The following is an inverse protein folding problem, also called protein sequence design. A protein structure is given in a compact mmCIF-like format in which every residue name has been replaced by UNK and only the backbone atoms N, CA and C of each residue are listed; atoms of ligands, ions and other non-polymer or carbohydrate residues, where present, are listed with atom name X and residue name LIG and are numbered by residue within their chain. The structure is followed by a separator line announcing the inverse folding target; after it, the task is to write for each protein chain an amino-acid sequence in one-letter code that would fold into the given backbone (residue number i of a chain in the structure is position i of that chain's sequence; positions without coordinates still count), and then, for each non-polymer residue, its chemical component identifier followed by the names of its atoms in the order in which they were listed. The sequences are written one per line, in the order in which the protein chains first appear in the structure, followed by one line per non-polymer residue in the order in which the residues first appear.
data_IF_436624367935
#
_entry.id   IF_436624367935
#
_cell.length_a   1.000
_cell.length_b   1.000
_cell.length_c   1.000
_cell.angle_alpha   90.00
_cell.angle_beta   90.00
_cell.angle_gamma   90.00
#
_symmetry.space_group_name_H-M   'P 1'
#
loop_
_entity.id
_entity.type
_entity.pdbx_description
1 polymer ?
#
# COMPACT_ATOMS: atom_id res chain seq x y z
N UNK A 1 -12.45 -28.19 -4.64
CA UNK A 1 -11.80 -26.87 -3.69
C UNK A 1 -11.53 -27.39 -2.49
N UNK A 2 -10.91 -27.77 -1.24
CA UNK A 2 -10.90 -27.87 -0.02
C UNK A 2 -10.11 -27.66 0.98
N UNK A 3 -8.83 -28.80 0.96
CA UNK A 3 -7.63 -28.33 1.60
C UNK A 3 -6.60 -26.75 1.74
N UNK A 4 -6.64 -26.05 1.05
CA UNK A 4 -5.76 -24.81 0.95
C UNK A 4 -6.68 -23.88 2.37
N UNK A 5 -7.67 -23.68 1.49
CA UNK A 5 -8.57 -23.46 2.35
C UNK A 5 -9.16 -24.06 3.62
N UNK A 6 -8.79 -25.00 3.90
CA UNK A 6 -9.32 -25.65 5.51
C UNK A 6 -8.15 -25.25 6.28
N UNK A 7 -7.02 -24.85 5.86
CA UNK A 7 -5.26 -24.58 6.20
C UNK A 7 -5.36 -23.25 5.87
N UNK A 8 -5.61 -22.28 5.21
CA UNK A 8 -6.22 -21.13 5.54
C UNK A 8 -7.32 -20.50 6.77
N UNK A 9 -8.02 -21.35 7.14
CA UNK A 9 -9.01 -20.74 7.95
C UNK A 9 -8.44 -21.41 9.29
N UNK A 10 -7.69 -21.79 9.11
CA UNK A 10 -7.05 -22.40 10.91
C UNK A 10 -6.71 -21.72 11.85
N UNK A 11 -6.93 -22.13 13.02
CA UNK A 11 -7.17 -20.73 13.94
C UNK A 11 -5.75 -20.60 14.14
N UNK A 12 -4.79 -21.34 14.57
CA UNK A 12 -3.23 -21.60 14.33
C UNK A 12 -2.66 -20.26 13.42
N UNK A 13 -3.28 -21.01 12.35
CA UNK A 13 -2.78 -19.82 10.90
C UNK A 13 -3.28 -18.36 11.26
N UNK A 14 -4.38 -18.16 11.69
CA UNK A 14 -4.83 -16.46 11.05
C UNK A 14 -4.50 -15.85 12.66
N UNK A 15 -4.44 -16.81 13.71
CA UNK A 15 -3.92 -16.13 15.04
C UNK A 15 -2.08 -15.46 14.72
N UNK A 16 -1.48 -16.95 13.72
CA UNK A 16 0.37 -16.16 13.34
C UNK A 16 -0.15 -15.09 12.28
N UNK A 17 -1.21 -15.50 11.36
CA UNK A 17 -1.30 -14.05 10.68
C UNK A 17 -1.65 -12.58 11.10
N UNK A 18 -2.45 -12.87 12.36
CA UNK A 18 -2.78 -11.49 12.92
C UNK A 18 -2.10 -10.86 13.46
N UNK A 19 -0.97 -11.73 14.13
CA UNK A 19 0.30 -11.09 14.56
C UNK A 19 1.37 -10.79 14.10
N UNK A 20 1.46 -11.08 12.65
CA UNK A 20 2.41 -10.73 12.17
C UNK A 20 2.05 -9.33 11.20
N UNK A 21 0.38 -9.01 10.83
CA UNK A 21 -0.60 -7.62 10.87
C UNK A 21 -0.27 -6.79 11.63
N UNK A 22 -0.56 -7.00 12.92
CA UNK A 22 -0.35 -6.04 13.74
C UNK A 22 0.96 -5.53 14.26
N UNK A 23 2.01 -6.51 14.18
CA UNK A 23 3.78 -6.11 13.77
C UNK A 23 4.20 -5.20 12.80
N UNK A 24 3.97 -5.53 11.69
CA UNK A 24 3.84 -4.76 10.91
C UNK A 24 2.92 -3.58 11.03
N UNK A 25 2.05 -3.60 11.27
CA UNK A 25 1.25 -1.93 11.53
C UNK A 25 2.01 -1.13 12.72
N UNK A 26 2.38 -1.69 13.64
CA UNK A 26 3.13 -1.38 14.51
C UNK A 26 4.97 -0.34 14.73
N UNK A 27 5.07 -1.43 13.16
CA UNK A 27 5.82 -1.09 12.22
C UNK A 27 5.93 0.45 11.76
N UNK A 28 4.84 0.03 11.18
CA UNK A 28 4.65 1.22 9.92
C UNK A 28 4.44 2.27 10.57
N UNK A 29 3.32 2.36 11.93
CA UNK A 29 3.06 3.38 12.83
C UNK A 29 4.34 4.31 12.83
N UNK A 30 5.12 3.36 13.59
CA UNK A 30 6.29 4.14 14.15
C UNK A 30 6.80 4.98 13.06
N UNK A 31 7.15 4.38 11.64
CA UNK A 31 7.79 4.75 10.86
C UNK A 31 7.19 6.16 10.52
N UNK A 32 5.82 6.76 10.25
CA UNK A 32 5.21 7.66 10.12
C UNK A 32 5.20 8.62 11.12
N UNK A 33 5.56 8.32 12.90
CA UNK A 33 5.63 8.95 13.23
C UNK A 33 7.03 9.41 14.14
N UNK A 34 8.15 8.94 13.20
CA UNK A 34 9.22 9.47 13.29
C UNK A 34 9.68 9.91 12.26
N UNK A 35 9.00 10.27 11.32
CA UNK A 35 9.53 10.92 9.68
C UNK A 35 8.27 12.11 10.15
N UNK A 36 8.33 12.64 10.94
CA UNK A 36 7.93 14.52 11.60
C UNK A 36 8.76 14.76 9.82
N UNK A 37 8.47 14.37 8.64
CA UNK A 37 8.20 15.64 7.58
C UNK A 37 8.97 16.89 7.50
N UNK A 38 10.64 16.56 7.37
CA UNK A 38 10.88 17.65 7.29
C UNK A 38 10.36 19.00 5.86
N UNK A 39 9.39 17.74 5.20
CA UNK A 39 8.32 18.72 4.00
C UNK A 39 6.85 19.26 4.71
N UNK A 40 6.67 18.45 5.30
CA UNK A 40 5.25 18.81 6.48
C UNK A 40 5.91 20.79 7.06
N UNK A 41 6.91 20.35 7.99
CA UNK A 41 7.50 21.56 8.41
C UNK A 41 7.74 22.88 7.57
N UNK A 42 8.35 22.43 5.94
CA UNK A 42 8.14 23.34 4.92
C UNK A 42 7.46 23.73 4.39
N UNK A 43 6.28 23.43 4.72
CA UNK A 43 5.07 23.59 4.00
C UNK A 43 4.14 24.29 4.75
N UNK A 44 3.91 24.24 5.95
CA UNK A 44 3.20 25.00 6.86
C UNK A 44 2.02 24.16 7.31
N UNK A 45 2.24 22.83 6.76
CA UNK A 45 1.01 21.77 7.40
C UNK A 45 1.41 21.36 8.35
N UNK A 46 0.66 21.48 9.59
CA UNK A 46 0.43 21.00 10.90
C UNK A 46 0.39 19.54 10.68
N UNK A 47 0.99 19.00 11.63
CA UNK A 47 1.45 17.28 11.75
C UNK A 47 0.01 17.08 12.59
N UNK A 48 -1.06 17.19 12.39
CA UNK A 48 -2.56 16.07 12.22
C UNK A 48 -2.15 15.34 11.02
N UNK A 49 -1.89 14.12 11.99
CA UNK A 49 -1.75 12.69 10.67
C UNK A 49 -3.04 12.43 10.22
N UNK A 50 -2.83 12.93 8.57
CA UNK A 50 -4.01 12.43 7.95
C UNK A 50 -3.61 11.24 7.40
N UNK A 51 -2.45 10.44 8.03
CA UNK A 51 -2.63 9.17 7.07
C UNK A 51 -2.00 8.37 8.43
N UNK A 52 -2.51 6.75 8.30
CA UNK A 52 -2.55 5.26 9.09
C UNK A 52 -2.19 4.17 8.34
N UNK A 53 -1.76 3.45 9.52
CA UNK A 53 -1.82 2.11 9.25
C UNK A 53 -2.80 1.43 10.01
N UNK A 54 -4.16 0.57 8.56
CA UNK A 54 -4.49 -0.10 9.28
C UNK A 54 -4.39 -1.45 8.88
N UNK A 55 -5.42 -2.61 9.80
CA UNK A 55 -5.15 -4.26 9.68
C UNK A 55 -6.69 -4.18 9.22
N UNK A 56 -7.12 -4.75 8.42
CA UNK A 56 -8.31 -4.86 8.13
C UNK A 56 -8.52 -6.57 7.55
N UNK A 57 -9.44 -7.45 8.26
CA UNK A 57 -9.53 -8.90 7.54
C UNK A 57 -10.46 -8.96 6.59
N UNK A 58 -10.34 -9.65 5.96
CA UNK A 58 -11.04 -9.69 4.46
C UNK A 58 -12.00 -10.47 5.00
N UNK A 59 -12.94 -11.15 3.73
CA UNK A 59 -14.13 -11.81 3.89
C UNK A 59 -14.08 -13.10 4.43
N UNK A 60 -12.99 -13.91 4.73
CA UNK A 60 -12.76 -14.93 5.25
C UNK A 60 -11.27 -15.39 5.76
N UNK A 61 -10.09 -15.06 5.29
CA UNK A 61 -8.68 -15.74 5.68
C UNK A 61 -7.61 -14.58 5.41
N UNK A 62 -8.34 -13.55 4.61
CA UNK A 62 -6.98 -12.71 4.39
C UNK A 62 -6.70 -11.26 5.49
N UNK A 63 -5.80 -11.19 5.62
CA UNK A 63 -5.26 -10.31 6.61
C UNK A 63 -4.60 -8.70 5.53
N UNK A 64 -4.98 -8.03 5.22
CA UNK A 64 -4.74 -6.69 4.83
C UNK A 64 -4.01 -5.58 6.11
N UNK A 65 -2.78 -5.16 5.39
CA UNK A 65 -2.31 -3.97 5.91
C UNK A 65 -1.63 -2.83 4.87
N UNK A 66 -3.06 -1.99 5.19
CA UNK A 66 -2.95 -0.78 4.31
C UNK A 66 -2.21 1.01 4.37
N UNK A 67 -1.96 1.41 4.01
CA UNK A 67 -1.32 2.86 4.71
C UNK A 67 -2.70 3.53 3.86
N UNK A 68 -3.24 4.12 4.21
CA UNK A 68 -4.80 5.03 4.25
C UNK A 68 -4.04 6.29 4.50
N UNK A 69 -4.58 7.01 3.38
CA UNK A 69 -4.83 9.05 4.08
C UNK A 69 -5.72 9.76 3.99
N UNK A 70 -6.75 10.67 4.90
CA UNK A 70 -7.53 11.22 4.43
C UNK A 70 -7.65 12.38 3.05
N UNK A 71 -6.78 12.16 2.79
CA UNK A 71 -6.93 13.16 1.23
C UNK A 71 -7.04 11.94 -0.13
N UNK A 72 -7.31 10.43 0.47
CA UNK A 72 -7.30 9.74 -0.41
C UNK A 72 -6.21 8.80 -0.84
N UNK A 73 -6.58 7.97 -1.35
CA UNK A 73 -5.15 6.66 -2.09
C UNK A 73 -4.03 7.09 -3.07
N UNK A 74 -4.40 8.17 -3.54
CA UNK A 74 -3.48 8.84 -4.39
C UNK A 74 -2.18 9.65 -3.37
N UNK A 75 -2.39 9.99 -1.89
CA UNK A 75 -1.92 10.93 -0.80
C UNK A 75 -1.00 9.54 -0.67
N UNK A 76 -1.67 8.64 0.02
CA UNK A 76 -1.42 7.28 0.82
C UNK A 76 -0.44 6.78 -0.49
N UNK A 77 -0.68 6.58 -1.43
CA UNK A 77 0.50 6.37 -2.85
C UNK A 77 1.73 6.82 -2.92
N UNK A 78 1.65 8.35 -2.58
CA UNK A 78 2.48 9.48 -2.40
C UNK A 78 3.56 9.20 -1.45
N UNK A 79 2.88 8.99 -0.33
CA UNK A 79 3.68 8.46 0.55
C UNK A 79 4.79 7.51 0.89
N UNK A 80 3.97 6.58 0.14
CA UNK A 80 4.41 4.81 0.13
C UNK A 80 5.54 5.36 -0.80
N UNK A 81 5.33 5.23 -2.45
CA UNK A 81 6.09 5.57 -3.55
C UNK A 81 7.12 7.03 -4.02
N UNK A 82 6.77 7.90 -3.14
CA UNK A 82 7.17 9.41 -3.83
C UNK A 82 6.10 9.75 -4.93
N UNK A 83 6.62 11.06 -5.27
CA UNK A 83 5.93 11.71 -6.62
C UNK A 83 7.07 12.41 -7.73
N UNK A 84 7.06 11.85 -8.90
CA UNK A 84 7.52 13.23 -9.69
C UNK A 84 7.62 14.16 -9.61
N UNK A 85 8.93 14.86 -9.55
CA UNK A 85 8.67 16.70 -9.27
C UNK A 85 8.29 17.14 -10.72
N UNK A 86 7.66 18.74 -11.11
CA UNK A 86 7.61 18.78 -12.33
C UNK A 86 9.01 19.71 -12.41
N UNK A 87 9.38 19.89 -13.73
CA UNK A 87 10.75 20.45 -14.22
C UNK A 87 10.18 21.88 -14.72
N UNK A 88 10.53 22.47 -14.41
CA UNK A 88 10.23 23.89 -15.13
C UNK A 88 10.95 24.03 -16.14
N UNK A 89 10.31 24.50 -17.25
CA UNK A 89 11.15 24.01 -18.66
C UNK A 89 12.12 25.43 -19.18
N UNK A 90 11.57 26.56 -18.31
CA UNK A 90 12.31 27.99 -18.35
C UNK A 90 13.52 28.39 -17.61
N UNK A 91 13.62 27.90 -16.29
CA UNK A 91 14.58 27.64 -15.13
C UNK A 91 15.04 26.70 -14.86
N UNK A 92 14.34 25.56 -15.57
CA UNK A 92 15.49 24.12 -15.08
C UNK A 92 14.85 23.33 -13.87
N UNK A 93 14.13 24.02 -12.72
CA UNK A 93 14.28 24.05 -11.51
C UNK A 93 13.20 22.92 -11.18
N UNK A 94 13.45 22.06 -10.62
CA UNK A 94 12.57 20.74 -9.75
C UNK A 94 11.71 21.20 -8.79
N UNK A 95 10.23 21.13 -9.07
CA UNK A 95 9.33 21.65 -8.02
C UNK A 95 8.16 20.28 -7.61
N UNK A 96 7.98 20.27 -6.75
CA UNK A 96 7.05 19.08 -5.65
C UNK A 96 7.02 17.82 -5.95
N UNK A 97 8.61 17.36 -6.49
CA UNK A 97 8.37 16.16 -5.90
C UNK A 97 9.34 15.93 -4.43
N UNK A 98 8.82 14.36 -4.33
CA UNK A 98 9.11 13.54 -3.08
C UNK A 98 9.62 12.74 -3.15
N UNK A 99 10.39 11.96 -2.22
CA UNK A 99 10.70 10.63 -2.47
C UNK A 99 9.93 10.12 -1.60
N UNK A 100 9.86 8.41 -1.64
CA UNK A 100 8.42 7.64 -0.41
C UNK A 100 8.95 7.34 0.36
N UNK A 101 8.24 7.34 1.60
CA UNK A 101 8.68 6.71 2.51
C UNK A 101 8.93 5.33 2.39
N UNK A 102 8.56 4.12 1.91
CA UNK A 102 8.73 3.30 1.69
C UNK A 102 8.01 2.11 2.53
N UNK A 103 7.19 3.06 3.47
CA UNK A 103 6.12 2.74 4.64
C UNK A 103 6.14 0.88 4.91
N UNK A 104 5.16 0.18 3.89
CA UNK A 104 4.97 -0.88 4.10
C UNK A 104 5.62 -1.54 3.26
N UNK A 105 7.19 -1.33 2.59
CA UNK A 105 8.23 -1.69 2.16
C UNK A 105 8.91 -2.32 3.48
N UNK A 106 9.11 -0.86 3.95
CA UNK A 106 9.95 -1.24 5.66
C UNK A 106 9.56 -1.75 6.52
N UNK A 107 8.01 -1.56 6.71
CA UNK A 107 7.29 -2.75 7.75
C UNK A 107 7.58 -4.23 7.76
N UNK A 108 7.86 -4.61 6.57
CA UNK A 108 7.71 -6.05 5.86
C UNK A 108 9.16 -6.48 5.94
N UNK A 109 9.93 -5.61 6.02
CA UNK A 109 11.68 -5.81 6.41
C UNK A 109 12.22 -6.05 5.10
N UNK A 110 11.37 -5.31 4.11
CA UNK A 110 12.15 -4.86 2.71
C UNK A 110 11.74 -6.01 1.81
N UNK A 111 11.05 -6.92 2.20
CA UNK A 111 10.29 -8.28 1.66
C UNK A 111 9.24 -7.88 0.22
N UNK A 112 8.61 -6.71 0.48
CA UNK A 112 7.67 -6.58 -0.32
C UNK A 112 8.95 -5.96 -1.81
N UNK A 113 7.57 -6.14 -3.24
CA UNK A 113 8.95 -5.61 -4.19
C UNK A 113 8.32 -4.05 -4.31
N UNK A 114 9.65 -3.11 -4.43
CA UNK A 114 9.17 -2.07 -4.86
C UNK A 114 8.63 -1.65 -6.11
N UNK A 115 7.54 -1.01 -6.32
CA UNK A 115 6.53 -0.25 -7.20
C UNK A 115 7.33 -0.72 -8.72
N UNK A 116 7.22 -0.89 -9.69
CA UNK A 116 8.09 -1.32 -10.73
C UNK A 116 8.21 -3.14 -10.91
N UNK A 117 8.25 -3.82 -10.11
CA UNK A 117 9.20 -5.28 -10.31
C UNK A 117 8.03 -6.48 -9.90
N UNK A 118 6.75 -5.69 -9.61
CA UNK A 118 5.78 -6.93 -9.39
C UNK A 118 4.84 -7.81 -10.42
N UNK A 119 5.23 -8.67 -10.95
CA UNK A 119 4.77 -9.06 -11.94
C UNK A 119 3.40 -9.68 -11.54
N UNK A 120 2.24 -8.47 -11.38
CA UNK A 120 0.99 -9.31 -10.80
C UNK A 120 0.90 -11.07 -11.87
N UNK A 121 0.43 -11.88 -11.31
CA UNK A 121 0.00 -13.03 -12.04
C UNK A 121 -1.29 -12.93 -12.82
N UNK A 122 -1.06 -12.88 -14.02
CA UNK A 122 -2.11 -13.23 -15.38
C UNK A 122 -3.13 -13.94 -15.31
N UNK A 123 -3.98 -13.90 -13.84
CA UNK A 123 -5.16 -14.78 -13.95
C UNK A 123 -5.80 -14.90 -15.16
N UNK A 124 -5.88 -15.74 -16.41
CA UNK A 124 -6.59 -16.68 -17.47
C UNK A 124 -7.73 -15.73 -17.50
N UNK A 125 -7.41 -15.50 -19.13
CA UNK A 125 -8.80 -15.25 -19.91
C UNK A 125 -10.34 -15.13 -19.71
N UNK A 126 -10.97 -14.44 -19.80
CA UNK A 126 -12.34 -13.81 -19.87
C UNK A 126 -12.54 -14.80 -21.24
N UNK A 127 -13.48 -15.59 -21.05
CA UNK A 127 -14.15 -16.46 -22.14
C UNK A 127 -14.81 -15.22 -23.05
N UNK A 128 -14.55 -15.28 -24.17
CA UNK A 128 -15.67 -14.15 -25.51
C UNK A 128 -16.92 -15.32 -25.07
N UNK A 129 -18.42 -14.60 -24.53
CA UNK A 129 -19.61 -15.32 -24.71
C UNK A 129 -19.43 -14.76 -26.32
N UNK A 130 -19.53 -15.99 -27.20
CA UNK A 130 -20.39 -15.53 -28.68
C UNK A 130 -22.05 -15.26 -28.55
N UNK A 131 -22.25 -14.09 -28.88
CA UNK A 131 -23.31 -13.35 -29.07
C UNK A 131 -24.29 -14.42 -30.45
N UNK A 132 -25.27 -15.03 -30.38
CA UNK A 132 -25.94 -15.38 -32.14
C UNK A 132 -26.74 -14.19 -31.57
N UNK A 133 -26.39 -13.54 -32.97
CA UNK A 133 -27.17 -12.79 -33.58
C UNK A 133 -28.20 -13.63 -34.85
N UNK A 134 -29.55 -13.74 -34.49
CA UNK A 134 -30.68 -14.27 -35.90
C UNK A 134 -31.05 -13.10 -36.76
N UNK A 135 -30.90 -13.00 -37.55
CA UNK A 135 -32.30 -12.16 -38.29
C UNK A 135 -32.54 -12.64 -39.31
#
# INVERSE_FOLDING_TARGET
MKWERAIAAHVDVQDDLGRRAFAMKATGDRILQETPSAKQRAAGLTTEGHSEIRVEMGDETDWYVVLSDDRGDKAAAAIEYGRAGYIDPDTGERYGGTEGLNVLHRATGGKLAKRGKVKLPVTRKRRKRRGWFVT
#
